data_IF_696922263441
#
_entry.id   IF_696922263441
#
_cell.length_a   1.000
_cell.length_b   1.000
_cell.length_c   1.000
_cell.angle_alpha   90.00
_cell.angle_beta   90.00
_cell.angle_gamma   90.00
#
_symmetry.space_group_name_H-M   'P 1'
#
loop_
_entity.id
_entity.type
_entity.pdbx_description
1 polymer ?
#
# COMPACT_ATOMS: atom_id res chain seq x y z
N UNK A 1 9.07 10.02 -40.53
CA UNK A 1 8.66 10.17 -39.00
C UNK A 1 8.65 11.81 -38.70
N UNK A 2 7.59 11.50 -37.92
CA UNK A 2 7.37 13.04 -37.01
C UNK A 2 8.21 13.33 -36.05
N UNK A 3 8.43 14.36 -35.36
CA UNK A 3 9.33 14.66 -34.19
C UNK A 3 8.37 14.12 -33.03
N UNK A 4 7.05 13.96 -33.23
CA UNK A 4 6.10 13.48 -32.44
C UNK A 4 6.37 11.78 -32.04
N UNK A 5 6.61 11.04 -33.27
CA UNK A 5 6.82 9.76 -33.65
C UNK A 5 8.16 9.36 -33.04
N UNK A 6 9.13 9.70 -32.96
CA UNK A 6 10.09 9.90 -32.36
C UNK A 6 10.27 10.21 -31.42
N UNK A 7 9.47 11.08 -30.70
CA UNK A 7 9.72 11.01 -29.07
C UNK A 7 8.73 10.15 -28.08
N UNK A 8 7.57 9.36 -28.71
CA UNK A 8 6.50 7.78 -28.37
C UNK A 8 7.38 7.04 -28.90
N UNK A 9 8.38 6.69 -29.64
CA UNK A 9 9.22 5.58 -29.66
C UNK A 9 10.39 5.44 -28.82
N UNK A 10 10.90 6.93 -28.23
CA UNK A 10 11.92 6.86 -27.61
C UNK A 10 11.47 6.52 -26.03
N UNK A 11 9.83 6.77 -25.66
CA UNK A 11 9.28 7.03 -24.06
C UNK A 11 9.13 5.38 -24.06
N UNK A 12 9.10 4.61 -25.40
CA UNK A 12 8.59 2.94 -25.64
C UNK A 12 9.82 2.56 -25.00
N UNK A 13 11.06 2.51 -25.76
CA UNK A 13 12.31 2.15 -25.62
C UNK A 13 12.63 2.46 -24.05
N UNK A 14 12.08 3.26 -23.40
CA UNK A 14 12.36 4.05 -21.98
C UNK A 14 11.64 3.24 -21.17
N UNK A 15 10.51 2.85 -21.80
CA UNK A 15 9.21 1.88 -20.55
C UNK A 15 10.02 0.04 -20.86
N UNK A 16 10.62 0.06 -22.22
CA UNK A 16 10.91 -1.53 -22.36
C UNK A 16 11.69 -1.74 -20.93
N UNK A 17 12.68 -0.94 -21.33
CA UNK A 17 13.72 -1.50 -20.46
C UNK A 17 14.03 -1.20 -19.23
N UNK A 18 12.53 -0.48 -19.00
CA UNK A 18 12.29 -0.80 -17.10
C UNK A 18 11.74 -1.97 -16.94
N UNK A 19 10.86 -2.75 -17.82
CA UNK A 19 9.36 -2.93 -17.59
C UNK A 19 9.66 -4.37 -17.97
N UNK A 20 10.88 -4.68 -18.80
CA UNK A 20 10.94 -6.13 -19.70
C UNK A 20 11.19 -7.62 -18.63
N UNK A 21 11.77 -6.95 -17.59
CA UNK A 21 11.55 -7.94 -16.53
C UNK A 21 10.37 -8.41 -15.42
N UNK A 22 9.62 -7.66 -15.83
CA UNK A 22 8.34 -7.95 -15.55
C UNK A 22 7.23 -9.26 -15.93
N UNK A 23 7.05 -9.92 -15.50
CA UNK A 23 6.42 -11.33 -15.70
C UNK A 23 5.62 -11.76 -14.46
N UNK A 24 5.31 -10.91 -13.77
CA UNK A 24 4.75 -11.75 -12.31
C UNK A 24 3.09 -11.75 -12.70
N UNK A 25 2.26 -11.14 -13.54
CA UNK A 25 1.00 -10.72 -14.21
C UNK A 25 1.04 -11.52 -15.14
N UNK A 26 0.09 -13.04 -14.81
CA UNK A 26 -0.58 -13.41 -16.15
C UNK A 26 -0.87 -12.77 -17.71
N UNK A 27 -1.10 -12.72 -18.60
CA UNK A 27 -1.12 -12.10 -19.92
C UNK A 27 -0.95 -10.34 -19.81
N UNK A 28 -0.20 -10.25 -19.15
CA UNK A 28 0.41 -8.67 -19.07
C UNK A 28 1.69 -8.59 -19.73
N UNK A 29 2.18 -9.18 -20.83
CA UNK A 29 3.20 -9.19 -21.34
C UNK A 29 3.93 -7.81 -21.95
N UNK A 30 5.03 -7.20 -21.15
CA UNK A 30 5.40 -6.05 -20.93
C UNK A 30 6.56 -5.87 -21.83
N UNK A 31 6.08 -5.95 -23.66
CA UNK A 31 7.36 -5.98 -24.85
C UNK A 31 6.89 -4.63 -25.42
N UNK A 32 7.38 -4.43 -26.56
CA UNK A 32 7.95 -3.24 -27.25
C UNK A 32 6.36 -3.18 -28.02
N UNK A 33 5.58 -3.77 -27.94
CA UNK A 33 4.39 -2.91 -28.40
C UNK A 33 3.09 -2.50 -27.38
N UNK A 34 3.24 -3.09 -26.26
CA UNK A 34 2.31 -2.69 -25.25
C UNK A 34 2.85 -1.25 -24.16
N UNK A 35 4.37 -0.71 -24.78
CA UNK A 35 5.44 0.11 -24.01
C UNK A 35 4.86 1.20 -25.02
N UNK A 36 4.78 0.46 -26.61
CA UNK A 36 4.38 1.75 -27.61
C UNK A 36 3.37 2.24 -27.02
N UNK A 37 2.11 1.37 -26.63
CA UNK A 37 0.81 1.85 -26.55
C UNK A 37 0.65 2.77 -25.40
N UNK A 38 1.72 2.41 -24.43
CA UNK A 38 1.49 3.40 -23.04
C UNK A 38 2.38 4.49 -23.19
N UNK A 39 3.55 4.89 -24.18
CA UNK A 39 4.22 5.70 -24.64
C UNK A 39 3.35 7.50 -24.72
N UNK A 40 2.25 7.27 -25.42
CA UNK A 40 1.38 8.58 -25.28
C UNK A 40 0.95 9.31 -24.56
N UNK A 41 0.57 7.43 -23.61
CA UNK A 41 -0.33 8.54 -22.19
C UNK A 41 0.60 8.67 -21.19
N UNK A 42 2.23 8.46 -21.07
CA UNK A 42 2.61 8.41 -20.00
C UNK A 42 3.16 9.60 -20.64
N UNK A 43 3.45 10.40 -21.64
CA UNK A 43 4.22 11.68 -22.25
C UNK A 43 3.02 12.88 -22.15
N UNK A 44 1.66 12.49 -21.96
CA UNK A 44 0.48 13.14 -21.93
C UNK A 44 0.50 13.73 -20.51
N UNK A 45 0.59 11.88 -19.17
CA UNK A 45 0.71 12.98 -17.76
C UNK A 45 1.72 13.73 -17.66
N UNK A 46 3.14 12.86 -18.12
CA UNK A 46 4.24 14.22 -18.05
C UNK A 46 4.02 15.72 -18.02
N UNK A 47 3.38 16.14 -19.13
CA UNK A 47 2.97 17.49 -19.87
C UNK A 47 1.65 18.31 -18.89
N UNK A 48 0.90 17.27 -18.23
CA UNK A 48 -0.10 17.57 -17.57
C UNK A 48 0.19 17.91 -16.34
N UNK A 49 0.83 17.12 -15.21
CA UNK A 49 2.07 17.38 -14.02
C UNK A 49 2.63 18.63 -13.97
N UNK A 50 3.23 18.79 -15.23
CA UNK A 50 4.26 20.04 -15.29
C UNK A 50 3.27 21.24 -15.24
N UNK A 51 2.14 21.29 -16.01
CA UNK A 51 0.45 22.52 -16.36
C UNK A 51 -0.29 22.66 -15.22
N UNK A 52 -0.35 21.36 -13.80
CA UNK A 52 -0.76 21.77 -13.13
C UNK A 52 0.04 21.84 -12.00
N UNK A 53 1.25 21.94 -11.72
CA UNK A 53 2.30 21.90 -10.94
C UNK A 53 2.19 20.35 -9.86
N UNK A 54 1.72 19.18 -10.32
CA UNK A 54 0.87 18.14 -9.94
C UNK A 54 2.21 17.38 -9.57
N UNK A 55 2.18 16.39 -8.35
CA UNK A 55 2.90 15.65 -8.01
C UNK A 55 1.85 13.84 -8.40
N UNK A 56 2.47 12.91 -8.78
CA UNK A 56 2.04 11.48 -8.44
C UNK A 56 2.52 10.40 -7.35
N UNK A 57 1.92 10.56 -6.37
CA UNK A 57 2.34 9.24 -4.95
C UNK A 57 1.69 8.14 -5.83
N UNK A 58 2.29 7.02 -5.99
CA UNK A 58 1.81 5.52 -6.41
C UNK A 58 2.36 4.57 -5.10
N UNK A 59 1.27 3.94 -4.95
CA UNK A 59 1.69 2.56 -3.71
C UNK A 59 2.49 1.45 -4.62
N UNK A 60 3.13 0.70 -4.32
CA UNK A 60 3.92 -0.41 -4.89
C UNK A 60 2.94 -1.47 -5.35
N UNK A 61 1.72 -1.80 -5.46
CA UNK A 61 1.25 -2.67 -5.69
C UNK A 61 -0.10 -2.26 -6.96
N UNK A 62 0.23 -1.04 -7.78
CA UNK A 62 -0.38 -0.67 -8.49
C UNK A 62 0.38 -0.85 -9.92
N UNK A 63 -0.08 -0.83 -10.80
CA UNK A 63 0.16 -1.36 -12.58
C UNK A 63 1.96 -0.64 -12.35
N UNK A 64 3.05 -1.66 -12.39
CA UNK A 64 4.70 -1.25 -13.14
C UNK A 64 4.39 -0.03 -13.59
N UNK A 65 3.88 -0.06 -14.86
CA UNK A 65 3.90 1.43 -15.70
C UNK A 65 3.05 2.74 -15.51
N UNK A 66 2.46 2.74 -14.37
CA UNK A 66 2.30 3.54 -12.89
C UNK A 66 3.37 3.95 -12.37
N UNK A 67 4.13 2.91 -11.60
CA UNK A 67 5.05 2.97 -10.77
C UNK A 67 6.42 3.52 -11.58
N UNK A 68 6.59 3.31 -12.57
CA UNK A 68 7.95 3.32 -13.13
C UNK A 68 8.01 4.49 -14.85
N UNK A 69 6.68 4.84 -15.16
CA UNK A 69 6.03 5.30 -16.41
C UNK A 69 5.85 6.72 -15.72
N UNK A 70 5.36 7.39 -14.81
CA UNK A 70 4.78 8.27 -14.10
C UNK A 70 4.73 9.21 -13.01
N UNK A 71 5.18 8.21 -11.96
CA UNK A 71 4.51 8.23 -10.31
C UNK A 71 6.51 9.23 -9.79
N UNK A 72 6.21 10.07 -9.08
CA UNK A 72 7.23 10.91 -8.73
C UNK A 72 7.65 10.38 -7.37
N UNK A 73 6.97 9.94 -6.47
CA UNK A 73 7.31 8.85 -5.60
C UNK A 73 6.65 7.76 -5.31
N UNK A 74 7.13 6.11 -5.17
CA UNK A 74 6.91 4.98 -5.15
C UNK A 74 7.52 4.46 -3.99
N UNK A 75 5.96 3.65 -3.40
CA UNK A 75 5.96 3.26 -1.89
C UNK A 75 5.35 2.50 -0.85
N UNK A 76 5.32 2.11 -0.11
CA UNK A 76 3.86 1.49 0.97
C UNK A 76 3.45 2.98 1.42
N UNK A 77 2.12 2.57 2.46
CA UNK A 77 1.74 3.48 2.88
C UNK A 77 2.21 4.39 3.88
N UNK A 78 3.22 4.20 4.48
CA UNK A 78 3.89 4.81 5.69
C UNK A 78 4.91 5.68 4.77
N UNK A 79 5.54 5.38 3.70
CA UNK A 79 6.20 6.24 3.02
C UNK A 79 5.94 7.27 1.94
N UNK A 80 4.63 6.68 1.55
CA UNK A 80 3.67 7.80 0.94
C UNK A 80 2.98 8.67 1.96
N UNK A 81 2.82 8.56 2.87
CA UNK A 81 2.14 9.38 4.00
C UNK A 81 2.99 10.62 4.43
N UNK A 82 4.57 10.02 4.53
CA UNK A 82 5.72 10.80 4.86
C UNK A 82 6.11 11.87 3.47
N UNK A 83 5.58 11.46 2.27
CA UNK A 83 5.89 11.94 1.01
C UNK A 83 4.63 13.16 1.01
N UNK A 84 3.54 12.91 1.22
CA UNK A 84 2.19 13.60 1.15
C UNK A 84 2.77 14.76 2.24
N UNK A 85 3.14 14.31 3.51
CA UNK A 85 3.26 15.55 4.39
C UNK A 85 4.27 16.73 4.05
N UNK A 86 5.49 16.01 3.35
CA UNK A 86 6.37 17.07 3.34
C UNK A 86 5.98 17.81 1.84
N UNK A 87 5.17 17.31 1.18
CA UNK A 87 4.49 18.14 -0.15
C UNK A 87 4.30 19.31 0.04
N UNK A 88 4.42 20.33 -0.92
CA UNK A 88 4.00 21.71 -1.15
C UNK A 88 3.30 21.90 -2.86
N UNK A 89 3.28 21.20 -3.07
CA UNK A 89 2.68 20.34 -4.94
C UNK A 89 0.63 20.54 -4.18
N UNK A 90 0.79 21.88 -5.40
CA UNK A 90 -1.29 22.49 -5.27
C UNK A 90 -2.03 21.26 -5.45
N UNK A 91 -1.20 20.10 -6.06
CA UNK A 91 -1.87 19.07 -6.80
C UNK A 91 -1.38 17.70 -6.30
N UNK A 92 -2.19 16.75 -6.20
CA UNK A 92 -1.55 15.07 -5.57
C UNK A 92 -2.67 14.84 -6.51
N UNK A 93 -1.80 13.67 -7.40
CA UNK A 93 -2.70 12.49 -8.11
C UNK A 93 -2.47 11.27 -7.27
N UNK A 94 -3.17 10.40 -6.69
CA UNK A 94 -3.05 9.60 -5.77
C UNK A 94 -3.23 8.33 -6.29
N UNK A 95 -2.33 7.68 -6.87
CA UNK A 95 -2.65 6.06 -7.59
C UNK A 95 -2.46 5.02 -6.46
N UNK A 96 -3.38 4.37 -6.36
CA UNK A 96 -3.67 3.82 -4.99
C UNK A 96 -5.18 3.19 -4.39
N UNK A 97 -5.46 3.51 -3.45
CA UNK A 97 -6.85 3.21 -3.13
C UNK A 97 -6.85 4.44 -1.81
N UNK A 98 -8.61 4.60 -1.95
CA UNK A 98 -9.22 5.95 -1.65
C UNK A 98 -8.69 6.84 -0.04
N UNK A 99 -8.41 5.33 0.89
CA UNK A 99 -8.40 5.68 2.31
C UNK A 99 -7.35 6.47 2.14
N UNK A 100 -6.07 6.18 1.39
CA UNK A 100 -4.48 6.30 1.08
C UNK A 100 -4.58 7.95 0.92
N UNK A 101 -5.29 8.32 -0.07
CA UNK A 101 -5.65 9.97 -0.59
C UNK A 101 -6.63 10.61 0.08
N UNK A 102 -7.45 10.23 0.86
CA UNK A 102 -7.84 10.58 2.01
C UNK A 102 -6.78 10.92 3.60
N UNK A 103 -5.60 9.94 3.40
CA UNK A 103 -4.76 10.25 4.34
C UNK A 103 -3.96 11.32 4.13
N UNK A 104 -3.42 11.49 2.15
CA UNK A 104 -2.93 12.65 1.62
C UNK A 104 -3.66 13.88 2.03
N UNK A 105 -5.08 13.71 2.06
CA UNK A 105 -5.76 15.08 1.76
C UNK A 105 -5.66 15.48 3.64
N UNK A 106 -6.16 14.76 4.77
CA UNK A 106 -5.64 14.61 5.57
C UNK A 106 -4.42 15.57 5.99
N UNK A 107 -3.34 14.99 5.47
CA UNK A 107 -1.83 15.64 6.05
C UNK A 107 -1.54 16.86 4.73
N UNK A 108 -1.86 17.14 4.11
CA UNK A 108 -1.99 18.33 3.09
C UNK A 108 -3.02 18.97 2.46
N UNK A 109 -3.89 19.66 3.63
CA UNK A 109 -5.49 20.65 3.78
C UNK A 109 -5.44 21.23 2.56
N UNK A 110 -4.24 22.00 2.27
CA UNK A 110 -4.56 22.86 1.35
C UNK A 110 -4.02 22.46 -0.29
N UNK A 111 -3.80 21.24 -0.44
CA UNK A 111 -3.39 20.49 -1.81
C UNK A 111 -4.64 20.05 -2.27
N UNK A 112 -5.01 20.11 -3.63
CA UNK A 112 -6.14 19.47 -4.22
C UNK A 112 -5.60 17.86 -4.47
N UNK A 113 -6.58 17.00 -3.62
CA UNK A 113 -5.86 15.33 -3.82
C UNK A 113 -7.13 14.68 -4.78
N UNK A 114 -6.78 14.23 -5.44
CA UNK A 114 -7.16 13.62 -6.93
C UNK A 114 -7.01 11.85 -6.65
N UNK A 115 -7.84 10.61 -6.75
CA UNK A 115 -8.16 9.62 -6.86
C UNK A 115 -8.16 9.16 -8.45
N UNK A 116 -7.25 8.18 -9.53
CA UNK A 116 -8.07 8.06 -10.55
C UNK A 116 -9.70 7.87 -10.35
N UNK A 117 -9.57 6.67 -9.50
CA UNK A 117 -11.12 6.24 -9.90
C UNK A 117 -11.45 6.04 -7.78
N UNK A 118 -12.85 6.21 -8.37
CA UNK A 118 -13.38 6.48 -6.89
C UNK A 118 -13.60 5.04 -6.26
N UNK A 119 -13.89 3.91 -7.22
CA UNK A 119 -14.48 2.58 -7.25
C UNK A 119 -13.22 1.70 -6.35
N UNK A 120 -11.86 2.36 -6.50
CA UNK A 120 -10.46 2.03 -5.90
C UNK A 120 -10.44 1.53 -4.29
N UNK A 121 -12.09 1.30 -3.56
CA UNK A 121 -12.07 0.99 -2.43
C UNK A 121 -10.85 0.19 -1.42
N UNK A 122 -11.13 -0.66 -0.60
CA UNK A 122 -10.27 -1.32 0.27
C UNK A 122 -11.14 -1.83 1.36
N UNK A 123 -11.42 -3.67 1.05
CA UNK A 123 -12.16 -4.60 2.16
C UNK A 123 -11.56 -4.22 3.19
N UNK A 124 -10.74 -3.82 3.90
CA UNK A 124 -10.29 -3.69 5.08
C UNK A 124 -11.01 -2.14 5.36
N UNK A 125 -10.73 -1.33 4.98
CA UNK A 125 -11.18 0.10 5.54
C UNK A 125 -12.77 0.24 4.85
N UNK A 126 -13.55 -0.74 4.30
CA UNK A 126 -14.86 -0.49 3.94
C UNK A 126 -15.39 -1.40 4.97
N UNK A 127 -14.60 -1.94 5.68
CA UNK A 127 -15.52 -3.42 6.81
C UNK A 127 -15.89 -2.74 8.01
N UNK A 128 -15.08 -1.17 8.49
CA UNK A 128 -15.17 -0.74 9.31
C UNK A 128 -15.73 1.00 9.18
N UNK A 129 -17.05 1.33 9.96
CA UNK A 129 -17.16 3.23 10.00
C UNK A 129 -17.03 3.67 11.29
N UNK A 130 -16.60 4.60 11.03
CA UNK A 130 -16.50 5.82 12.29
C UNK A 130 -17.34 5.78 13.41
N UNK A 131 -18.56 5.74 12.77
CA UNK A 131 -20.02 5.54 13.99
C UNK A 131 -19.49 3.91 14.52
N UNK A 132 -19.53 2.78 14.11
CA UNK A 132 -19.34 1.62 14.59
C UNK A 132 -17.80 1.43 15.44
N UNK A 133 -17.54 2.11 15.01
CA UNK A 133 -16.12 2.14 16.27
C UNK A 133 -16.28 3.18 17.60
N UNK A 134 -17.10 4.10 17.29
CA UNK A 134 -17.99 4.48 18.65
C UNK A 134 -18.56 3.73 19.18
N UNK A 135 -18.96 2.45 18.74
CA UNK A 135 -19.73 1.89 19.53
C UNK A 135 -19.14 0.75 19.97
N UNK A 136 -17.96 0.56 19.84
CA UNK A 136 -17.13 -1.04 19.66
C UNK A 136 -16.56 -0.10 20.82
N UNK A 137 -15.77 1.40 20.71
CA UNK A 137 -15.22 1.99 21.92
C UNK A 137 -15.88 1.91 23.53
N UNK A 138 -17.29 2.52 23.16
CA UNK A 138 -17.93 2.13 24.05
C UNK A 138 -17.70 1.19 25.38
N UNK A 139 -18.02 -0.01 24.64
CA UNK A 139 -17.83 -1.53 24.82
C UNK A 139 -16.22 -1.60 26.16
N UNK A 140 -15.42 -1.23 25.75
CA UNK A 140 -13.95 -0.81 26.07
C UNK A 140 -13.19 0.30 26.55
N UNK A 141 -14.10 1.12 27.09
CA UNK A 141 -13.67 2.46 27.63
C UNK A 141 -12.07 2.52 28.03
N UNK A 142 -11.50 1.38 28.75
CA UNK A 142 -10.12 1.49 29.06
C UNK A 142 -8.89 0.57 27.90
N UNK A 143 -9.75 0.67 26.95
CA UNK A 143 -8.57 0.37 25.45
C UNK A 143 -8.31 1.46 25.01
N UNK A 144 -6.77 1.59 24.61
CA UNK A 144 -6.34 2.34 23.41
C UNK A 144 -6.94 1.78 22.17
N UNK A 145 -7.45 2.49 21.39
CA UNK A 145 -7.65 2.26 20.03
C UNK A 145 -7.05 2.50 19.06
N UNK A 146 -6.52 1.47 18.50
CA UNK A 146 -5.68 1.73 17.37
C UNK A 146 -5.60 1.21 16.45
N UNK A 147 -5.45 1.84 15.24
CA UNK A 147 -6.13 1.84 13.74
C UNK A 147 -5.10 1.77 12.47
N UNK A 148 -5.18 -0.03 12.46
CA UNK A 148 -4.32 0.33 10.99
C UNK A 148 -4.61 1.33 9.33
N UNK A 149 -3.53 1.78 9.36
CA UNK A 149 -3.63 2.82 8.22
C UNK A 149 -4.69 2.53 7.01
N UNK A 150 -5.34 1.07 6.59
CA UNK A 150 -6.48 0.47 6.22
C UNK A 150 -7.37 1.18 6.59
N UNK A 151 -7.86 2.11 7.05
CA UNK A 151 -9.26 2.84 7.48
C UNK A 151 -9.90 3.87 6.81
N UNK A 152 -10.55 4.39 7.05
CA UNK A 152 -11.31 5.75 6.15
C UNK A 152 -10.85 6.69 7.62
N UNK A 153 -10.94 8.10 7.14
CA UNK A 153 -10.68 9.23 7.41
C UNK A 153 -11.77 9.39 9.11
N UNK A 154 -12.60 8.29 8.87
CA UNK A 154 -13.76 8.18 10.03
C UNK A 154 -13.47 7.36 11.19
N UNK A 155 -12.80 6.16 10.76
CA UNK A 155 -12.38 5.64 11.94
C UNK A 155 -10.88 6.13 12.13
N UNK A 156 -9.57 6.82 11.42
CA UNK A 156 -8.84 7.21 12.18
C UNK A 156 -9.20 8.37 13.00
N UNK A 157 -10.53 9.56 12.86
CA UNK A 157 -11.44 10.74 13.45
C UNK A 157 -11.04 9.86 15.33
N UNK A 158 -11.79 8.49 15.22
CA UNK A 158 -12.71 7.96 16.44
C UNK A 158 -11.05 7.27 16.97
N UNK A 159 -10.09 6.92 16.61
CA UNK A 159 -9.00 6.67 16.99
C UNK A 159 -7.74 7.28 17.43
N UNK A 160 -7.36 6.37 18.87
CA UNK A 160 -6.28 7.49 19.19
C UNK A 160 -4.76 7.03 18.92
N UNK A 161 -4.41 5.96 17.62
CA UNK A 161 -3.20 6.09 17.16
C UNK A 161 -3.37 5.19 15.82
N UNK A 162 -2.74 6.02 15.11
CA UNK A 162 -2.58 5.14 13.10
C UNK A 162 -1.13 4.33 13.80
N UNK A 163 -1.54 3.05 12.89
CA UNK A 163 -0.15 2.26 12.51
C UNK A 163 -0.51 1.86 11.21
N UNK A 164 0.90 1.27 10.80
CA UNK A 164 0.84 0.57 9.48
C UNK A 164 1.80 -1.21 9.70
N UNK A 165 1.85 -1.86 9.09
CA UNK A 165 2.42 -2.84 8.95
C UNK A 165 4.10 -2.90 9.18
N UNK A 166 4.33 -1.51 9.63
CA UNK A 166 5.83 -1.35 9.75
C UNK A 166 6.39 -1.07 11.01
N UNK A 167 5.27 -0.25 11.55
CA UNK A 167 5.54 0.34 13.14
C UNK A 167 4.47 -0.22 14.07
N UNK A 168 3.49 -1.05 13.27
CA UNK A 168 2.29 -1.35 14.62
C UNK A 168 2.89 -2.05 15.53
N UNK A 169 4.27 -3.26 15.78
CA UNK A 169 4.42 -4.07 16.85
C UNK A 169 5.82 -2.94 17.88
N UNK A 170 5.70 -1.74 17.45
CA UNK A 170 6.65 -1.15 18.00
C UNK A 170 6.27 -0.01 18.58
N UNK A 171 5.12 0.59 17.92
CA UNK A 171 3.91 1.74 18.63
C UNK A 171 3.21 0.86 19.69
N UNK A 172 2.47 0.02 19.39
CA UNK A 172 1.85 -0.75 20.27
C UNK A 172 2.39 -1.81 21.84
N UNK A 173 3.99 -1.91 21.15
CA UNK A 173 4.53 -2.52 22.41
C UNK A 173 4.87 -0.89 23.81
N UNK A 174 4.97 0.42 23.19
CA UNK A 174 4.84 1.25 24.36
C UNK A 174 3.88 2.07 24.63
N UNK A 175 3.04 1.51 23.83
CA UNK A 175 1.34 2.48 24.46
C UNK A 175 1.36 2.01 26.17
N UNK A 176 0.71 3.00 27.00
CA UNK A 176 0.80 2.31 28.60
C UNK A 176 -0.44 1.57 28.62
N UNK A 177 -1.31 1.67 28.23
CA UNK A 177 -2.86 0.99 27.96
C UNK A 177 -2.57 -0.90 27.54
N UNK A 178 -2.78 -1.37 28.28
CA UNK A 178 -2.70 -2.64 28.62
C UNK A 178 -3.91 -3.32 27.28
N UNK A 179 -4.88 -2.57 27.39
CA UNK A 179 -6.18 -3.09 26.40
C UNK A 179 -5.77 -2.42 25.10
N UNK A 180 -5.91 -2.95 24.32
CA UNK A 180 -5.71 -2.63 22.59
C UNK A 180 -7.39 -3.25 22.01
N UNK A 181 -7.74 -2.19 21.49
CA UNK A 181 -8.67 -2.23 20.25
C UNK A 181 -8.14 -2.02 19.24
N UNK A 182 -7.56 -2.88 18.47
CA UNK A 182 -7.05 -2.72 17.13
C UNK A 182 -8.07 -2.91 16.00
N UNK A 183 -8.10 -2.04 15.18
CA UNK A 183 -9.10 -2.16 13.94
C UNK A 183 -8.22 -1.76 12.50
N UNK A 184 -8.85 -2.10 11.59
CA UNK A 184 -9.85 -3.19 11.18
C UNK A 184 -9.75 -4.57 11.00
N UNK A 185 -8.48 -4.78 10.80
CA UNK A 185 -7.63 -6.04 10.60
C UNK A 185 -7.66 -7.24 11.88
N UNK A 186 -8.85 -8.06 11.83
CA UNK A 186 -8.33 -9.43 12.57
C UNK A 186 -7.27 -10.50 12.58
N UNK A 187 -6.64 -10.24 10.76
CA UNK A 187 -5.79 -11.49 11.14
C UNK A 187 -4.03 -10.65 11.21
N UNK A 188 -4.39 -9.23 11.23
CA UNK A 188 -2.94 -8.42 11.71
C UNK A 188 -2.88 -8.15 13.12
N UNK A 189 -4.27 -8.40 13.75
CA UNK A 189 -4.37 -8.13 15.02
C UNK A 189 -3.93 -9.69 15.87
N UNK A 190 -3.97 -10.66 14.73
CA UNK A 190 -3.40 -11.80 15.59
C UNK A 190 -2.43 -12.45 15.54
N UNK A 191 -1.43 -11.64 14.40
CA UNK A 191 -0.06 -11.99 14.03
C UNK A 191 0.80 -10.90 14.86
N UNK A 192 -0.11 -9.61 15.23
CA UNK A 192 0.33 -8.78 16.32
C UNK A 192 0.69 -9.21 17.92
N UNK A 193 -0.64 -10.17 18.15
CA UNK A 193 -0.61 -10.72 19.58
C UNK A 193 0.18 -11.96 19.56
N UNK A 194 1.09 -12.33 18.58
CA UNK A 194 1.74 -13.67 18.86
C UNK A 194 3.38 -12.77 18.11
N UNK A 195 3.60 -12.05 17.90
CA UNK A 195 4.66 -11.38 17.97
C UNK A 195 5.00 -10.87 19.58
N UNK A 196 3.96 -9.99 19.69
CA UNK A 196 3.66 -9.11 21.19
C UNK A 196 4.59 -10.13 22.50
N UNK A 197 4.14 -11.02 22.19
CA UNK A 197 4.49 -12.33 23.45
C UNK A 197 5.55 -12.72 23.05
N UNK A 198 6.30 -13.39 22.10
CA UNK A 198 7.49 -13.36 21.66
C UNK A 198 8.45 -12.85 21.65
N UNK A 199 8.07 -11.16 21.98
CA UNK A 199 8.84 -10.21 22.46
C UNK A 199 8.81 -9.89 24.26
N UNK A 200 8.15 -10.57 24.83
CA UNK A 200 7.83 -11.05 26.07
C UNK A 200 6.48 -9.64 26.80
N UNK A 201 6.02 -9.01 25.78
CA UNK A 201 5.31 -7.94 26.11
C UNK A 201 3.64 -8.19 26.11
N UNK A 202 3.10 -7.57 27.40
CA UNK A 202 1.80 -8.45 27.63
C UNK A 202 0.72 -7.08 27.28
N UNK A 203 -0.19 -7.49 26.32
CA UNK A 203 -1.30 -6.93 25.75
C UNK A 203 -2.46 -7.80 25.73
N UNK A 204 -3.60 -7.36 25.64
CA UNK A 204 -4.92 -7.30 25.28
C UNK A 204 -5.44 -6.67 24.15
N UNK A 205 -4.73 -7.97 22.85
CA UNK A 205 -5.47 -7.28 22.02
C UNK A 205 -6.78 -7.73 21.33
N UNK A 206 -7.95 -6.74 21.58
CA UNK A 206 -9.25 -7.23 20.47
C UNK A 206 -9.49 -6.36 19.68
N UNK A 207 -9.84 -7.39 18.79
CA UNK A 207 -10.34 -6.92 17.55
C UNK A 207 -11.48 -6.79 16.79
N UNK A 208 -11.80 -6.18 15.55
CA UNK A 208 -13.05 -6.21 14.45
C UNK A 208 -12.94 -7.68 13.60
N UNK A 209 -13.59 -7.88 12.99
CA UNK A 209 -13.76 -8.66 12.22
C UNK A 209 -13.29 -8.44 10.78
N UNK A 210 -12.65 -7.56 9.72
CA UNK A 210 -12.53 -6.85 8.77
C UNK A 210 -10.79 -8.22 8.35
N UNK A 211 -10.83 -8.32 7.22
CA UNK A 211 -10.03 -8.83 6.30
C UNK A 211 -9.65 -8.32 5.22
N UNK A 212 -8.30 -8.59 4.65
CA UNK A 212 -7.67 -8.32 3.79
C UNK A 212 -8.31 -9.25 2.59
N UNK A 213 -8.79 -9.26 1.60
CA UNK A 213 -8.99 -10.16 0.50
C UNK A 213 -8.26 -10.28 -0.62
N UNK A 214 -6.99 -9.61 -0.40
CA UNK A 214 -5.73 -10.44 -1.23
C UNK A 214 -5.22 -11.72 0.10
N UNK A 215 -4.33 -10.67 1.20
CA UNK A 215 -3.70 -11.82 2.21
C UNK A 215 -4.63 -12.96 2.77
N UNK A 216 -5.83 -12.95 2.80
CA UNK A 216 -6.79 -14.12 3.26
C UNK A 216 -6.17 -14.87 2.28
N UNK A 217 -6.45 -15.17 0.97
CA UNK A 217 -6.43 -16.48 -0.16
C UNK A 217 -5.38 -17.23 0.07
N UNK A 218 -4.27 -16.46 0.80
CA UNK A 218 -3.19 -17.67 1.36
C UNK A 218 -2.95 -18.67 2.16
N UNK A 219 -2.51 -20.06 2.04
CA UNK A 219 -2.63 -21.09 2.67
C UNK A 219 -0.93 -21.68 2.59
N UNK A 220 -1.16 -22.75 4.43
CA UNK A 220 -0.09 -23.40 4.30
C UNK A 220 0.41 -23.95 3.70
N UNK A 221 -0.27 -24.96 3.15
CA UNK A 221 -0.59 -25.81 1.74
C UNK A 221 0.08 -25.67 0.48
N UNK A 222 0.06 -24.30 0.22
CA UNK A 222 0.99 -23.64 -1.15
C UNK A 222 2.29 -23.30 -0.70
N UNK A 223 2.40 -22.88 0.24
CA UNK A 223 3.92 -22.81 1.14
C UNK A 223 4.66 -23.89 0.90
N UNK A 224 3.75 -25.18 1.50
CA UNK A 224 4.18 -26.64 1.78
C UNK A 224 4.74 -27.11 0.04
N UNK A 225 3.83 -26.97 -0.96
CA UNK A 225 4.38 -27.21 -2.40
C UNK A 225 5.24 -26.74 -3.29
N UNK A 226 5.21 -25.34 -2.39
CA UNK A 226 6.68 -24.21 -3.31
C UNK A 226 7.74 -24.91 -2.78
N UNK A 227 7.66 -24.93 -1.86
CA UNK A 227 9.36 -25.45 -0.45
C UNK A 227 9.84 -26.80 -1.60
N UNK A 228 8.66 -27.99 -1.67
CA UNK A 228 8.91 -29.21 -2.43
C UNK A 228 9.46 -28.86 -3.66
N UNK A 229 9.16 -27.62 -4.61
CA UNK A 229 9.12 -27.71 -5.92
C UNK A 229 10.96 -27.05 -5.87
N UNK A 230 10.78 -26.06 -5.56
CA UNK A 230 12.18 -25.61 -5.03
C UNK A 230 12.89 -25.36 -3.59
N UNK A 231 14.30 -25.98 -3.85
CA UNK A 231 14.86 -26.39 -3.54
C UNK A 231 16.00 -24.76 -2.34
N UNK A 232 15.52 -24.44 -1.09
CA UNK A 232 16.19 -23.12 -0.96
C UNK A 232 15.56 -22.27 -1.19
N UNK A 233 14.20 -22.02 -1.28
CA UNK A 233 12.96 -21.12 -1.12
C UNK A 233 12.72 -20.51 -0.07
N UNK A 234 12.81 -19.07 -0.06
CA UNK A 234 12.91 -17.91 0.84
C UNK A 234 11.05 -17.81 0.55
N UNK A 235 10.26 -17.72 1.59
CA UNK A 235 9.02 -17.31 1.92
C UNK A 235 8.48 -16.52 2.94
N UNK A 236 8.21 -15.41 1.98
CA UNK A 236 8.03 -13.72 2.62
C UNK A 236 7.00 -13.65 2.47
N UNK A 237 6.22 -13.24 3.66
CA UNK A 237 4.79 -12.68 3.67
C UNK A 237 4.50 -11.43 4.80
N UNK A 238 3.12 -11.00 4.36
CA UNK A 238 2.93 -9.47 4.92
C UNK A 238 1.93 -10.26 5.91
N UNK A 239 1.92 -9.19 7.16
CA UNK A 239 1.38 -9.79 8.55
C UNK A 239 -0.09 -9.15 8.38
N UNK A 240 -0.96 -9.05 7.30
CA UNK A 240 -2.05 -9.28 6.73
C UNK A 240 -2.80 -10.81 6.67
N UNK A 241 -1.62 -11.54 6.56
CA UNK A 241 -1.86 -13.27 6.28
C UNK A 241 -2.55 -14.05 7.36
N UNK A 242 -2.94 -15.07 7.33
CA UNK A 242 -3.25 -15.74 8.12
C UNK A 242 -2.19 -16.51 9.05
N UNK A 243 -2.64 -16.28 9.96
CA UNK A 243 -1.63 -17.03 11.59
C UNK A 243 -0.44 -17.96 11.35
N UNK A 244 -1.20 -19.11 10.58
CA UNK A 244 -0.72 -20.06 10.07
C UNK A 244 0.33 -20.26 8.98
N UNK A 245 -0.16 -18.99 8.06
CA UNK A 245 0.61 -18.94 6.93
C UNK A 245 2.04 -18.02 7.26
N UNK A 246 1.83 -17.44 8.31
CA UNK A 246 3.03 -16.23 9.23
C UNK A 246 4.04 -17.07 9.59
N UNK A 247 3.14 -18.24 10.51
CA UNK A 247 4.34 -19.31 11.70
C UNK A 247 5.43 -19.66 10.37
N UNK A 248 4.55 -19.70 9.19
CA UNK A 248 5.17 -21.03 8.61
C UNK A 248 6.04 -20.26 7.40
N UNK A 249 6.19 -18.93 7.42
CA UNK A 249 7.15 -18.27 6.82
C UNK A 249 8.52 -18.48 7.28
N UNK A 250 9.85 -17.39 6.24
CA UNK A 250 11.19 -17.04 6.24
C UNK A 250 11.02 -15.71 7.29
N UNK A 251 10.34 -14.93 6.52
CA UNK A 251 10.26 -13.76 7.58
C UNK A 251 8.59 -13.28 6.82
N UNK A 252 8.63 -12.35 8.31
CA UNK A 252 6.86 -11.54 8.09
C UNK A 252 7.01 -10.05 7.70
N UNK A 253 6.54 -9.08 7.30
CA UNK A 253 7.09 -7.44 7.61
C UNK A 253 5.91 -7.06 6.79
N UNK A 254 6.29 -5.74 6.76
CA UNK A 254 5.51 -4.85 6.05
C UNK A 254 6.41 -4.79 4.68
N UNK A 255 5.59 -4.07 3.17
CA UNK A 255 6.43 -4.25 1.92
C UNK A 255 7.49 -3.53 1.71
N UNK A 256 7.81 -2.62 2.66
CA UNK A 256 9.05 -2.41 2.87
C UNK A 256 10.27 -3.06 3.61
N UNK A 257 9.71 -3.67 4.39
CA UNK A 257 10.95 -4.26 5.49
C UNK A 257 10.80 -5.86 4.73
N UNK A 258 9.70 -6.49 3.92
CA UNK A 258 10.10 -7.63 2.84
C UNK A 258 10.91 -7.33 1.74
N UNK A 259 11.10 -6.50 0.91
CA UNK A 259 11.96 -5.60 0.20
C UNK A 259 13.15 -5.52 0.31
N UNK A 260 13.49 -5.41 1.92
CA UNK A 260 14.54 -5.04 2.39
C UNK A 260 15.10 -6.79 2.41
N UNK A 261 14.45 -7.62 3.19
CA UNK A 261 14.48 -8.82 3.55
C UNK A 261 15.41 -9.33 2.30
N UNK A 262 14.77 -9.62 0.59
CA UNK A 262 14.87 -9.85 0.17
C UNK A 262 16.02 -9.40 -0.60
N UNK A 263 16.62 -8.43 -0.62
CA UNK A 263 17.88 -7.43 -1.16
C UNK A 263 18.90 -8.11 0.01
N UNK A 264 18.95 -8.47 0.85
CA UNK A 264 20.05 -8.33 2.14
C UNK A 264 19.70 -10.25 2.15
N UNK A 265 19.12 -11.30 1.78
CA UNK A 265 19.29 -12.56 1.51
C UNK A 265 20.18 -12.98 0.48
N UNK A 266 20.81 -14.29 0.45
CA UNK A 266 21.36 -14.38 -1.00
C UNK A 266 20.58 -15.35 -0.96
N UNK A 267 19.79 -15.97 -1.40
CA UNK A 267 18.90 -17.24 -1.66
C UNK A 267 18.39 -16.59 -2.59
N UNK A 268 18.00 -17.88 -3.94
CA UNK A 268 17.98 -16.95 -4.96
C UNK A 268 16.45 -16.91 -5.45
N UNK A 269 15.58 -18.13 -5.06
CA UNK A 269 14.08 -17.92 -5.29
C UNK A 269 13.23 -17.47 -3.79
N UNK A 270 12.49 -16.89 -3.92
CA UNK A 270 11.24 -16.12 -3.30
C UNK A 270 9.98 -16.31 -3.45
N UNK A 271 9.29 -17.21 -2.49
CA UNK A 271 7.54 -16.64 -2.80
C UNK A 271 7.23 -15.58 -2.03
N UNK A 272 6.70 -14.31 -2.59
CA UNK A 272 6.22 -13.24 -1.92
C UNK A 272 4.61 -13.95 -1.47
N UNK A 273 4.13 -13.66 -0.43
CA UNK A 273 2.76 -13.81 0.02
C UNK A 273 2.04 -12.64 -0.01
N UNK A 274 1.88 -11.49 -0.77
CA UNK A 274 1.50 -10.62 -1.01
C UNK A 274 0.37 -10.09 -2.79
N UNK A 275 0.98 -8.80 -2.33
CA UNK A 275 -0.54 -8.53 -3.80
C UNK A 275 1.34 -8.55 -4.64
N UNK A 276 0.76 -8.41 -6.31
CA UNK A 276 1.57 -9.15 -7.48
C UNK A 276 2.48 -7.92 -7.58
N UNK A 277 2.09 -6.57 -7.73
CA UNK A 277 2.84 -5.28 -8.05
C UNK A 277 4.11 -5.23 -7.11
N UNK A 278 3.99 -5.86 -5.91
CA UNK A 278 5.34 -5.64 -5.04
C UNK A 278 6.52 -6.58 -5.63
N UNK A 279 5.93 -7.60 -6.46
CA UNK A 279 6.54 -8.88 -6.91
C UNK A 279 7.37 -8.18 -8.42
N UNK A 280 6.15 -7.61 -9.55
CA UNK A 280 6.63 -6.46 -10.35
C UNK A 280 7.79 -5.58 -9.89
N UNK A 281 7.59 -5.06 -8.73
CA UNK A 281 8.26 -3.83 -8.20
C UNK A 281 9.95 -4.50 -8.13
N UNK A 282 10.12 -6.12 -7.73
CA UNK A 282 11.38 -6.63 -6.98
C UNK A 282 11.64 -6.83 -8.18
N UNK A 283 11.16 -7.63 -9.52
CA UNK A 283 12.04 -7.71 -10.58
C UNK A 283 12.37 -6.71 -11.51
N UNK A 284 11.96 -5.40 -11.22
CA UNK A 284 13.18 -4.28 -12.00
C UNK A 284 13.78 -4.08 -11.18
N UNK A 285 13.98 -3.81 -9.65
CA UNK A 285 14.71 -3.19 -8.49
C UNK A 285 15.76 -4.30 -8.43
N UNK A 286 15.71 -5.78 -8.79
CA UNK A 286 16.61 -6.81 -8.10
C UNK A 286 16.72 -8.26 -8.77
N UNK A 287 16.74 -7.67 -10.40
CA UNK A 287 16.25 -8.79 -11.32
C UNK A 287 16.99 -9.53 -11.12
N UNK A 288 18.26 -10.11 -10.61
CA UNK A 288 18.72 -11.19 -10.16
C UNK A 288 17.86 -12.52 -9.70
N UNK A 289 17.16 -11.54 -8.65
CA UNK A 289 16.30 -12.45 -7.78
C UNK A 289 14.98 -13.01 -8.72
N UNK A 290 15.11 -14.57 -8.26
CA UNK A 290 13.35 -15.50 -9.12
C UNK A 290 12.32 -15.31 -8.13
N UNK A 291 11.94 -15.08 -8.37
CA UNK A 291 9.94 -15.20 -7.64
C UNK A 291 9.40 -15.83 -8.37
N UNK A 292 8.87 -16.76 -7.45
CA UNK A 292 8.31 -18.06 -7.73
C UNK A 292 6.90 -17.08 -7.42
N UNK A 293 5.71 -17.80 -8.94
CA UNK A 293 4.25 -17.38 -8.53
C UNK A 293 3.81 -18.34 -7.52
N UNK A 294 2.81 -16.85 -7.31
CA UNK A 294 2.21 -17.33 -6.02
C UNK A 294 1.44 -15.94 -5.42
N UNK A 295 1.58 -15.25 -5.51
CA UNK A 295 1.13 -13.43 -5.22
C UNK A 295 -0.28 -13.84 -5.83
N UNK A 296 -0.77 -12.43 -5.53
CA UNK A 296 -2.56 -12.31 -5.78
C UNK A 296 -2.82 -10.93 -6.00
N UNK A 297 -3.76 -10.84 -6.96
CA UNK A 297 -3.77 -9.41 -7.56
C UNK A 297 -4.99 -8.74 -6.84
N UNK A 298 -4.71 -7.25 -6.36
CA UNK A 298 -5.80 -6.43 -5.50
C UNK A 298 -6.53 -5.72 -6.42
N UNK A 299 -7.82 -6.39 -6.78
CA UNK A 299 -8.42 -5.51 -8.15
C UNK A 299 -8.70 -4.41 -7.61
N UNK A 300 -8.57 -3.30 -6.68
CA UNK A 300 -9.22 -2.58 -6.02
C UNK A 300 -7.92 -1.72 -6.73
N UNK A 301 -6.65 -2.12 -6.52
CA UNK A 301 -5.31 -1.34 -6.61
C UNK A 301 -5.64 -1.45 -8.38
N UNK A 302 -5.56 -2.26 -9.22
CA UNK A 302 -5.62 -2.49 -10.34
C UNK A 302 -6.43 -1.60 -11.30
N UNK A 303 -7.44 -0.87 -10.74
CA UNK A 303 -8.39 0.19 -11.12
C UNK A 303 -8.11 1.10 -11.16
N UNK A 304 -6.80 1.70 -10.87
CA UNK A 304 -5.48 2.54 -11.79
C UNK A 304 -5.04 2.04 -12.61
N UNK A 305 -5.00 2.87 -13.42
CA UNK A 305 -4.80 3.18 -15.49
C UNK A 305 -4.28 4.55 -15.22
N UNK A 306 -3.07 4.55 -16.86
CA UNK A 306 -2.81 5.41 -17.53
C UNK A 306 -3.88 6.62 -17.99
N UNK A 307 -4.88 6.03 -18.54
CA UNK A 307 -5.85 6.63 -18.91
C UNK A 307 -6.32 7.08 -18.00
N UNK A 308 -6.93 6.78 -16.65
CA UNK A 308 -7.86 7.61 -15.52
C UNK A 308 -7.21 7.80 -15.12
N UNK A 309 -5.96 8.41 -14.81
CA UNK A 309 -5.04 8.64 -14.50
C UNK A 309 -4.73 10.15 -15.18
N UNK A 310 -4.56 10.30 -16.49
CA UNK A 310 -4.29 10.92 -17.63
C UNK A 310 -5.40 11.82 -17.79
N UNK A 311 -6.89 11.39 -17.26
CA UNK A 311 -8.39 12.21 -17.65
C UNK A 311 -8.45 12.75 -15.88
N UNK A 312 -7.99 12.09 -15.26
CA UNK A 312 -7.85 12.71 -13.88
C UNK A 312 -7.26 14.24 -14.13
N UNK A 313 -6.06 14.12 -14.12
CA UNK A 313 -5.10 15.32 -14.63
C UNK A 313 -5.72 16.13 -15.49
N UNK A 314 -5.99 15.73 -16.38
CA UNK A 314 -6.56 16.58 -17.41
C UNK A 314 -7.76 17.38 -17.26
N UNK A 315 -9.00 16.61 -16.06
CA UNK A 315 -10.10 17.31 -15.71
C UNK A 315 -10.74 16.23 -14.92
N UNK A 316 -10.45 16.64 -13.83
CA UNK A 316 -11.21 15.67 -12.52
C UNK A 316 -12.47 15.85 -12.44
N UNK A 317 -13.06 14.78 -12.15
CA UNK A 317 -14.68 15.27 -11.69
C UNK A 317 -14.57 15.19 -10.43
N UNK A 318 -15.76 15.79 -9.92
CA UNK A 318 -16.26 16.26 -8.58
C UNK A 318 -15.69 14.84 -7.47
N UNK A 319 -15.99 13.90 -8.20
CA UNK A 319 -16.30 12.67 -7.36
C UNK A 319 -14.55 12.17 -7.65
N UNK A 320 -13.97 12.54 -8.15
CA UNK A 320 -12.13 11.70 -8.16
C UNK A 320 -11.80 13.17 -7.23
N UNK A 321 -12.03 14.00 -6.34
CA UNK A 321 -11.19 15.20 -5.88
C UNK A 321 -11.97 14.82 -3.94
N UNK A 322 -10.68 14.74 -3.42
CA UNK A 322 -11.06 14.08 -2.12
C UNK A 322 -10.85 15.40 -0.91
N UNK A 323 -12.63 15.25 -0.56
CA UNK A 323 -12.84 16.51 0.05
C UNK A 323 -12.92 15.74 1.64
N UNK A 324 -13.01 16.59 2.60
CA UNK A 324 -13.02 16.60 3.93
C UNK A 324 -13.76 17.40 5.01
N UNK A 325 -14.55 17.08 5.70
CA UNK A 325 -15.20 18.04 6.68
C UNK A 325 -13.71 18.29 7.47
N UNK A 326 -13.59 19.57 8.18
CA UNK A 326 -12.39 20.30 8.78
C UNK A 326 -12.19 19.66 10.07
N UNK A 327 -13.30 19.17 10.51
CA UNK A 327 -13.27 18.71 12.06
C UNK A 327 -12.81 17.57 12.07
N UNK A 328 -13.89 16.94 11.36
CA UNK A 328 -13.50 15.34 10.73
C UNK A 328 -11.66 15.19 10.57
N UNK A 329 -11.18 15.89 9.51
CA UNK A 329 -9.67 16.12 9.60
C UNK A 329 -8.86 16.61 10.13
N UNK A 330 -9.61 17.16 10.99
CA UNK A 330 -8.04 17.36 12.51
C UNK A 330 -8.25 16.74 13.68
N UNK A 331 -9.18 16.01 13.59
CA UNK A 331 -9.26 14.48 14.40
C UNK A 331 -8.48 13.53 14.29
N UNK A 332 -9.07 12.95 12.53
CA UNK A 332 -7.55 12.15 11.75
C UNK A 332 -6.55 12.27 11.77
N UNK A 333 -6.19 13.82 11.82
CA UNK A 333 -4.51 13.98 11.68
C UNK A 333 -4.24 14.17 13.12
N UNK A 334 -4.92 14.28 14.24
CA UNK A 334 -4.12 13.63 15.45
C UNK A 334 -3.87 12.60 16.00
N UNK A 335 -4.60 11.53 14.97
CA UNK A 335 -4.37 10.26 15.22
C UNK A 335 -3.15 9.52 13.99
N UNK A 336 -3.02 10.52 13.13
CA UNK A 336 -1.57 9.97 12.16
C UNK A 336 -0.58 10.55 13.09
N UNK A 337 -0.69 12.11 13.60
CA UNK A 337 0.76 12.52 13.92
C UNK A 337 1.28 11.56 15.36
N UNK A 338 0.53 11.26 15.94
CA UNK A 338 0.53 10.29 17.25
C UNK A 338 1.21 9.29 16.40
N UNK A 339 1.27 8.25 15.39
CA UNK A 339 1.96 7.66 14.63
C UNK A 339 3.36 8.22 14.37
N UNK A 340 3.78 9.14 13.91
CA UNK A 340 4.88 9.42 13.49
C UNK A 340 5.81 10.11 14.64
N UNK A 341 5.19 10.83 15.62
CA UNK A 341 5.54 10.96 16.86
C UNK A 341 6.33 9.48 17.33
N UNK A 342 5.28 8.25 17.36
CA UNK A 342 6.06 7.47 18.16
C UNK A 342 6.71 6.77 17.36
N UNK A 343 6.84 6.58 16.40
CA UNK A 343 7.93 5.90 15.17
C UNK A 343 9.11 6.79 15.40
N UNK A 344 8.86 7.59 15.57
CA UNK A 344 10.54 9.08 15.79
C UNK A 344 11.20 9.01 16.57
N UNK A 345 10.80 8.10 17.93
CA UNK A 345 11.17 8.56 19.20
C UNK A 345 11.94 7.10 19.35
N UNK A 346 13.17 6.83 18.43
CA UNK A 346 14.37 6.33 18.53
C UNK A 346 15.68 6.99 17.85
#
# INVERSE_FOLDING_TARGET
MTATDSKIEREAERLLRLLSTVDCEPGHARNYDSCLAAAPLTLEIERLKRERGAIILAHSYVEPEIVYGVADFKGDSYALSLRARESRAPVILFAGVVFMAETAKILCPESTVIVPDRASGCSLADSLTGARLRELRALYPDAAVVCYINSTAGVKAESDVCVTSGNVVDIVARLPERRILFVPDRLMAQNLRAELRRRGVEKEIVASDGTCIVHDQFSPADMAAARTQFPGLKIVVHPECDPAVAAAADFVGSTGAMMHYVRATSAPYFLMLTECGLVGRLQVEDPEKHFVSGCRLCPHMKLNSLEKMRDALAAPQPSQVVTLDEDLRQRAARCIDRMFALTSAD
#
